data_IF_683560108594
#
_entry.id   IF_683560108594
#
_cell.length_a   1.000
_cell.length_b   1.000
_cell.length_c   1.000
_cell.angle_alpha   90.00
_cell.angle_beta   90.00
_cell.angle_gamma   90.00
#
_symmetry.space_group_name_H-M   'P 1'
#
loop_
_entity.id
_entity.type
_entity.pdbx_description
1 polymer ?
#
# COMPACT_ATOMS: atom_id res chain seq x y z
N UNK A 1 25.88 16.11 34.56
CA UNK A 1 24.60 15.22 34.16
C UNK A 1 23.38 15.65 33.74
N UNK A 2 23.03 15.98 33.01
CA UNK A 2 21.55 16.01 32.65
C UNK A 2 20.77 15.27 32.17
N UNK A 3 19.61 15.01 32.84
CA UNK A 3 18.65 13.95 33.00
C UNK A 3 17.96 14.33 32.03
N UNK A 4 18.15 13.18 30.51
CA UNK A 4 17.00 13.27 29.20
C UNK A 4 15.49 13.37 30.19
N UNK A 5 14.77 14.08 29.93
CA UNK A 5 13.47 14.07 30.22
C UNK A 5 12.33 13.48 29.22
N UNK A 6 12.17 12.34 29.37
CA UNK A 6 11.25 11.82 28.05
C UNK A 6 9.88 12.81 28.09
N UNK A 7 9.98 13.42 26.88
CA UNK A 7 8.21 13.46 27.11
C UNK A 7 7.59 13.19 26.51
N UNK A 8 6.78 12.57 27.55
CA UNK A 8 5.16 12.25 27.28
C UNK A 8 4.54 11.89 25.92
N UNK A 9 4.75 11.35 24.65
CA UNK A 9 3.85 11.45 23.93
C UNK A 9 2.35 12.67 23.93
N UNK A 10 2.15 13.70 23.57
CA UNK A 10 0.71 14.00 23.67
C UNK A 10 -0.45 12.67 23.16
N UNK A 11 -1.09 11.96 24.35
CA UNK A 11 -1.46 10.80 24.13
C UNK A 11 -3.06 10.49 23.30
N UNK A 12 -3.31 12.24 23.02
CA UNK A 12 -4.72 12.68 22.36
C UNK A 12 -3.94 12.32 20.54
N UNK A 13 -3.09 13.01 20.32
CA UNK A 13 -2.47 12.76 18.59
C UNK A 13 -2.30 11.71 18.15
N UNK A 14 -1.83 10.78 18.70
CA UNK A 14 -1.61 9.53 18.48
C UNK A 14 -3.28 8.42 18.84
N UNK A 15 -3.95 9.14 19.96
CA UNK A 15 -5.10 8.20 19.82
C UNK A 15 -6.49 8.96 18.55
N UNK A 16 -5.86 9.97 18.01
CA UNK A 16 -6.64 10.67 17.07
C UNK A 16 -6.29 9.85 15.75
N UNK A 17 -4.90 9.80 15.55
CA UNK A 17 -4.47 9.22 13.89
C UNK A 17 -4.71 7.88 14.00
N UNK A 18 -4.41 6.76 15.26
CA UNK A 18 -5.12 5.85 15.25
C UNK A 18 -6.29 5.69 15.00
N UNK A 19 -7.50 6.49 15.43
CA UNK A 19 -8.71 6.48 15.24
C UNK A 19 -9.03 6.58 13.44
N UNK A 20 -8.37 7.35 12.84
CA UNK A 20 -8.31 8.37 11.47
C UNK A 20 -7.85 6.59 10.40
N UNK A 21 -6.69 5.99 11.10
CA UNK A 21 -6.70 5.19 10.42
C UNK A 21 -7.42 4.08 10.75
N UNK A 22 -7.91 3.44 11.64
CA UNK A 22 -9.10 2.32 12.31
C UNK A 22 -10.26 3.03 11.43
N UNK A 23 -10.60 4.17 11.31
CA UNK A 23 -11.92 4.36 10.13
C UNK A 23 -11.95 4.13 8.51
N UNK A 24 -10.79 4.25 8.35
CA UNK A 24 -10.19 4.07 6.70
C UNK A 24 -10.08 2.77 6.39
N UNK A 25 -9.63 1.75 7.65
CA UNK A 25 -9.02 0.28 6.99
C UNK A 25 -10.91 0.02 7.35
N UNK A 26 -11.64 0.46 8.26
CA UNK A 26 -13.13 -0.14 8.26
C UNK A 26 -13.89 0.31 6.64
N UNK A 27 -13.27 1.79 6.36
CA UNK A 27 -13.94 1.64 4.73
C UNK A 27 -13.29 0.72 4.04
N UNK A 28 -12.20 0.61 3.96
CA UNK A 28 -11.48 -0.08 3.35
C UNK A 28 -12.34 -1.47 3.03
N UNK A 29 -12.48 -2.15 4.38
CA UNK A 29 -12.55 -3.56 4.64
C UNK A 29 -14.59 -3.27 3.73
N UNK A 30 -15.09 -2.44 4.48
CA UNK A 30 -16.66 -2.51 4.23
C UNK A 30 -17.13 -2.08 3.03
N UNK A 31 -15.97 -1.57 2.23
CA UNK A 31 -16.52 -0.78 1.25
C UNK A 31 -16.88 -1.62 -0.02
N UNK A 32 -16.67 -2.66 -0.67
CA UNK A 32 -17.48 -4.07 -1.40
C UNK A 32 -18.63 -3.91 -1.29
N UNK A 33 -19.44 -3.86 0.43
CA UNK A 33 -20.38 -3.96 0.67
C UNK A 33 -21.80 -2.62 0.92
N UNK A 34 -20.65 -1.50 1.05
CA UNK A 34 -21.49 -0.27 1.02
C UNK A 34 -21.37 0.83 -0.40
N UNK A 35 -20.98 0.02 -1.45
CA UNK A 35 -21.37 0.35 -2.93
C UNK A 35 -22.50 0.14 -3.70
N UNK A 36 -23.64 1.11 -3.49
CA UNK A 36 -25.02 1.20 -4.15
C UNK A 36 -25.04 0.61 -5.63
N UNK A 37 -24.14 0.28 -6.45
CA UNK A 37 -23.72 0.19 -7.54
C UNK A 37 -22.72 -0.35 -8.01
N UNK A 38 -22.77 -1.46 -9.02
CA UNK A 38 -21.53 -2.32 -9.27
C UNK A 38 -20.93 -1.24 -9.75
N UNK A 39 -18.84 -1.73 -9.66
CA UNK A 39 -18.16 -0.85 -9.66
C UNK A 39 -17.33 -1.34 -10.72
N UNK A 40 -17.90 -1.92 -11.57
CA UNK A 40 -17.39 -2.44 -13.11
C UNK A 40 -18.39 -2.79 -14.51
N UNK A 41 -19.66 -1.99 -13.84
CA UNK A 41 -20.67 -2.22 -14.86
C UNK A 41 -20.46 -0.48 -15.73
N UNK A 42 -20.11 -1.48 -16.79
CA UNK A 42 -19.80 -0.16 -17.86
C UNK A 42 -21.54 0.46 -18.41
N UNK A 43 -21.96 1.64 -18.38
CA UNK A 43 -22.97 2.68 -19.23
C UNK A 43 -22.63 3.84 -19.56
N UNK A 44 -22.54 3.73 -21.37
CA UNK A 44 -22.12 4.63 -22.22
C UNK A 44 -23.11 5.72 -21.93
N UNK A 45 -24.37 5.46 -21.97
CA UNK A 45 -25.26 6.29 -21.35
C UNK A 45 -25.11 7.73 -20.22
N UNK A 46 -24.44 7.29 -19.53
CA UNK A 46 -23.93 7.91 -18.22
C UNK A 46 -22.81 8.23 -18.01
N UNK A 47 -21.74 8.73 -19.45
CA UNK A 47 -20.36 8.75 -19.58
C UNK A 47 -20.17 10.16 -18.82
N UNK A 48 -19.20 10.90 -18.35
CA UNK A 48 -18.96 11.86 -17.24
C UNK A 48 -20.07 12.79 -16.59
N UNK A 49 -20.85 11.88 -16.12
CA UNK A 49 -22.14 12.97 -15.59
C UNK A 49 -21.56 13.65 -13.84
N UNK A 50 -21.97 15.15 -13.84
CA UNK A 50 -21.74 15.86 -12.80
C UNK A 50 -22.76 15.17 -11.54
N UNK A 51 -22.02 14.70 -10.02
CA UNK A 51 -22.82 14.51 -9.03
C UNK A 51 -23.55 15.20 -8.50
N UNK A 52 -24.55 13.98 -8.81
CA UNK A 52 -26.07 14.28 -8.93
C UNK A 52 -26.91 13.04 -7.44
N UNK A 53 -28.42 13.47 -7.27
CA UNK A 53 -28.49 12.61 -5.92
C UNK A 53 -28.59 11.02 -5.71
N UNK A 54 -28.35 10.74 -6.89
CA UNK A 54 -28.23 9.49 -7.60
C UNK A 54 -26.93 8.59 -8.05
N UNK A 55 -25.97 10.10 -8.28
CA UNK A 55 -24.41 9.26 -8.40
C UNK A 55 -23.71 10.35 -7.62
N UNK A 56 -23.81 10.38 -5.74
CA UNK A 56 -22.94 11.15 -5.31
C UNK A 56 -21.75 11.55 -5.62
N UNK A 57 -20.80 10.80 -6.41
CA UNK A 57 -19.53 11.25 -7.04
C UNK A 57 -19.66 11.33 -8.75
N UNK A 58 -20.91 11.81 -8.94
CA UNK A 58 -20.94 11.32 -10.50
C UNK A 58 -19.98 10.06 -11.61
N UNK A 59 -19.93 10.05 -12.38
CA UNK A 59 -19.33 9.03 -13.40
C UNK A 59 -18.10 9.16 -13.93
N UNK A 60 -17.47 8.16 -14.61
CA UNK A 60 -16.25 8.59 -15.17
C UNK A 60 -16.27 8.03 -16.62
N UNK A 61 -15.17 8.34 -17.14
CA UNK A 61 -15.23 8.33 -19.08
C UNK A 61 -15.37 6.67 -18.93
N UNK A 62 -15.89 6.00 -18.82
CA UNK A 62 -17.24 4.62 -18.77
C UNK A 62 -17.73 4.85 -18.79
N UNK A 63 -18.46 5.39 -17.80
CA UNK A 63 -20.29 5.88 -17.23
C UNK A 63 -20.18 4.67 -15.99
N UNK A 64 -19.33 4.60 -15.56
CA UNK A 64 -19.20 4.02 -13.73
C UNK A 64 -19.18 4.51 -12.77
N UNK A 65 -19.89 4.10 -12.07
CA UNK A 65 -19.83 4.88 -10.98
C UNK A 65 -18.90 5.19 -10.23
N UNK A 66 -18.41 6.28 -10.08
CA UNK A 66 -16.79 6.93 -9.35
C UNK A 66 -17.06 5.96 -8.04
N UNK A 67 -18.13 6.63 -7.00
CA UNK A 67 -18.03 6.18 -5.29
C UNK A 67 -18.03 4.85 -5.49
N UNK A 68 -18.78 4.15 -5.69
CA UNK A 68 -18.68 2.60 -5.31
C UNK A 68 -17.25 1.87 -6.33
N UNK A 69 -16.50 2.57 -7.00
CA UNK A 69 -15.11 2.65 -7.41
C UNK A 69 -14.16 2.93 -6.20
N UNK A 70 -14.43 3.82 -6.03
CA UNK A 70 -14.09 4.44 -4.96
C UNK A 70 -13.47 3.51 -3.67
N UNK A 71 -14.76 3.64 -3.22
CA UNK A 71 -14.43 2.35 -2.12
C UNK A 71 -14.09 0.78 -2.56
N UNK A 72 -14.53 0.37 -3.83
CA UNK A 72 -14.15 -0.75 -3.80
C UNK A 72 -12.54 -0.99 -3.92
N UNK A 73 -11.64 0.35 -4.82
CA UNK A 73 -10.49 0.68 -4.65
C UNK A 73 -9.99 0.67 -3.69
N UNK A 74 -10.47 1.12 -2.31
CA UNK A 74 -9.68 1.40 -1.08
C UNK A 74 -9.45 0.40 -0.20
N UNK A 75 -10.70 -0.75 -0.51
CA UNK A 75 -10.65 -2.10 -0.16
C UNK A 75 -9.05 -3.31 -0.94
N UNK A 76 -9.12 -2.91 -1.76
CA UNK A 76 -8.20 -3.61 -3.31
C UNK A 76 -6.56 -2.80 -2.65
N UNK A 77 -6.45 -1.35 -2.27
CA UNK A 77 -5.29 -1.08 -2.05
C UNK A 77 -4.94 -1.41 -0.52
N UNK A 78 -5.83 -1.02 0.05
CA UNK A 78 -5.89 -1.21 1.56
C UNK A 78 -4.96 -3.03 1.37
N UNK A 79 -5.55 -3.85 1.02
CA UNK A 79 -5.41 -5.38 0.92
C UNK A 79 -3.54 -5.60 0.30
N UNK A 80 -3.40 -4.61 -0.69
CA UNK A 80 -2.33 -5.06 -1.41
C UNK A 80 -1.20 -4.13 -0.69
N UNK A 81 -1.56 -3.14 0.29
CA UNK A 81 -0.73 -2.49 1.24
C UNK A 81 -0.07 -3.23 2.03
N UNK A 82 -0.60 -4.10 2.83
CA UNK A 82 -0.90 -5.13 4.43
C UNK A 82 0.15 -6.12 3.74
N UNK A 83 -0.36 -6.68 2.37
CA UNK A 83 0.52 -8.15 1.68
C UNK A 83 2.01 -7.69 1.12
N UNK A 84 2.16 -6.46 0.78
CA UNK A 84 3.45 -5.35 0.91
C UNK A 84 4.42 -5.60 1.77
N UNK A 85 3.77 -5.12 2.80
CA UNK A 85 3.89 -4.84 3.95
C UNK A 85 4.73 -6.11 4.54
N UNK A 86 3.79 -7.04 5.01
CA UNK A 86 4.29 -8.36 5.87
C UNK A 86 5.12 -9.08 5.02
N UNK A 87 5.20 -8.91 3.30
CA UNK A 87 6.21 -9.37 2.99
C UNK A 87 7.80 -9.19 3.31
N UNK A 88 7.59 -7.52 2.87
CA UNK A 88 8.90 -6.83 2.98
C UNK A 88 9.15 -6.65 4.28
N UNK A 89 8.52 -6.92 5.40
CA UNK A 89 8.54 -7.20 6.90
C UNK A 89 9.39 -8.46 6.66
N UNK A 90 9.11 -9.41 6.56
CA UNK A 90 9.36 -11.06 6.80
C UNK A 90 10.66 -11.20 6.19
N UNK A 91 10.70 -10.11 4.27
CA UNK A 91 12.54 -10.96 4.09
C UNK A 91 13.16 -9.88 4.40
N UNK A 92 12.85 -8.24 5.06
CA UNK A 92 14.17 -7.60 5.37
C UNK A 92 14.02 -8.07 6.70
N UNK A 93 13.68 -8.77 8.00
CA UNK A 93 13.33 -9.41 9.40
C UNK A 93 14.74 -10.56 9.07
N UNK A 94 14.09 -10.92 8.33
CA UNK A 94 15.14 -12.48 7.88
C UNK A 94 16.62 -12.20 7.45
N UNK A 95 16.47 -11.40 6.64
CA UNK A 95 18.03 -10.76 6.04
C UNK A 95 18.70 -10.45 7.60
N UNK A 96 18.14 -9.17 8.07
CA UNK A 96 18.61 -8.59 9.11
C UNK A 96 19.42 -9.62 10.46
N UNK A 97 18.11 -10.24 10.82
CA UNK A 97 18.56 -11.62 11.64
C UNK A 97 19.44 -12.35 11.70
N UNK A 98 19.52 -12.95 10.05
CA UNK A 98 21.09 -13.88 9.50
C UNK A 98 22.19 -12.95 9.61
N UNK A 99 22.09 -11.89 9.26
CA UNK A 99 23.00 -10.93 8.88
C UNK A 99 23.91 -10.72 10.84
N UNK A 100 22.70 -10.88 11.65
CA UNK A 100 22.77 -10.20 13.10
C UNK A 100 23.62 -11.15 13.83
N UNK A 101 22.70 -12.78 13.53
CA UNK A 101 23.34 -13.72 14.08
C UNK A 101 24.53 -14.18 13.38
N UNK A 102 25.06 -14.31 12.46
CA UNK A 102 26.30 -15.08 11.57
C UNK A 102 27.44 -13.83 11.79
N UNK A 103 27.04 -12.87 11.36
CA UNK A 103 28.16 -11.87 11.47
C UNK A 103 28.95 -12.42 10.16
N UNK A 104 30.39 -11.45 10.29
CA UNK A 104 31.57 -11.50 9.47
C UNK A 104 31.14 -11.66 7.94
N UNK A 105 31.57 -12.24 7.01
CA UNK A 105 31.60 -12.65 5.94
C UNK A 105 30.00 -12.47 5.40
N UNK A 106 29.19 -13.45 5.95
CA UNK A 106 27.62 -13.60 5.77
C UNK A 106 26.92 -12.54 5.72
N UNK A 107 27.33 -11.32 7.24
CA UNK A 107 26.49 -9.73 6.72
C UNK A 107 27.37 -8.92 6.03
N UNK A 108 28.77 -9.26 5.40
CA UNK A 108 29.39 -8.41 4.40
C UNK A 108 28.68 -9.35 3.13
N UNK A 109 28.79 -9.91 2.71
CA UNK A 109 27.35 -10.37 1.45
C UNK A 109 26.22 -9.74 1.22
N UNK A 110 25.47 -10.21 2.53
CA UNK A 110 23.80 -9.62 2.60
C UNK A 110 23.84 -7.92 2.56
N UNK A 111 25.06 -7.23 2.87
CA UNK A 111 25.14 -5.83 3.08
C UNK A 111 25.11 -5.51 1.48
N UNK A 112 26.27 -5.88 0.82
CA UNK A 112 25.80 -5.71 -0.59
C UNK A 112 25.14 -6.06 -1.44
N UNK A 113 24.40 -7.23 -1.30
CA UNK A 113 23.51 -7.56 -2.22
C UNK A 113 21.78 -6.00 -1.37
N UNK A 114 21.69 -5.48 -0.36
CA UNK A 114 21.14 -4.71 0.35
C UNK A 114 21.54 -3.46 -0.34
N UNK A 115 22.72 -2.95 -0.82
CA UNK A 115 23.52 -1.71 -1.21
C UNK A 115 23.22 -2.05 -2.45
N UNK A 116 23.22 -2.54 -3.55
CA UNK A 116 22.81 -2.80 -4.87
C UNK A 116 21.39 -2.47 -5.29
N UNK A 117 20.42 -3.10 -3.64
CA UNK A 117 19.00 -3.10 -4.53
C UNK A 117 18.40 -1.54 -4.13
N UNK A 118 19.54 -0.74 -2.96
CA UNK A 118 19.03 0.64 -2.85
C UNK A 118 19.93 1.63 -3.50
N UNK A 119 20.51 1.04 -4.34
CA UNK A 119 21.56 2.01 -5.38
C UNK A 119 19.98 1.95 -6.56
N UNK A 120 19.30 1.36 -6.94
CA UNK A 120 18.52 1.56 -8.06
C UNK A 120 17.12 2.52 -7.83
N UNK A 121 16.30 3.32 -8.50
CA UNK A 121 15.25 4.06 -8.01
C UNK A 121 14.07 3.34 -7.96
N UNK A 122 13.64 2.74 -6.66
CA UNK A 122 13.08 1.77 -6.14
C UNK A 122 11.51 1.95 -7.14
N UNK A 123 10.80 3.34 -6.98
CA UNK A 123 9.58 3.91 -7.62
C UNK A 123 9.82 3.32 -9.56
N UNK A 124 11.06 3.42 -10.06
CA UNK A 124 11.28 3.33 -11.47
C UNK A 124 11.33 2.05 -12.09
N UNK A 125 11.97 0.89 -10.94
CA UNK A 125 12.54 -0.62 -11.02
C UNK A 125 11.01 -1.42 -10.86
N UNK A 126 10.48 -0.75 -10.22
CA UNK A 126 8.48 -1.81 -9.37
C UNK A 126 7.80 -1.36 -10.88
N UNK A 127 7.53 -0.61 -11.29
CA UNK A 127 6.26 -0.26 -12.64
C UNK A 127 7.67 -0.76 -13.63
N UNK A 128 8.68 -1.17 -13.58
CA UNK A 128 9.37 -1.54 -15.07
C UNK A 128 8.78 -3.07 -14.93
N UNK A 129 9.08 -3.76 -14.12
CA UNK A 129 8.81 -5.40 -13.23
C UNK A 129 7.33 -5.18 -13.00
N UNK A 130 6.68 -4.38 -12.67
CA UNK A 130 5.15 -4.54 -12.93
C UNK A 130 4.64 -4.81 -14.09
N UNK A 131 5.36 -4.08 -15.09
CA UNK A 131 4.59 -4.10 -16.53
C UNK A 131 5.02 -5.22 -17.47
N UNK A 132 6.66 -5.34 -17.84
CA UNK A 132 7.16 -6.60 -17.78
C UNK A 132 6.58 -8.11 -17.69
N UNK A 133 6.12 -7.84 -16.16
CA UNK A 133 5.00 -9.56 -15.50
C UNK A 133 3.57 -9.34 -15.90
N UNK A 134 3.31 -8.13 -17.01
CA UNK A 134 1.71 -8.83 -17.03
C UNK A 134 0.80 -7.81 -16.52
N UNK A 135 1.48 -6.66 -15.71
CA UNK A 135 0.45 -5.34 -14.84
C UNK A 135 -0.48 -6.45 -14.06
N UNK A 136 -1.22 -5.72 -13.37
CA UNK A 136 -2.01 -6.23 -11.98
C UNK A 136 -1.54 -6.30 -10.79
N UNK A 137 -2.34 -6.25 -9.93
CA UNK A 137 -2.22 -6.13 -8.37
C UNK A 137 -1.07 -7.79 -8.09
N UNK A 138 -1.18 -8.58 -8.50
CA UNK A 138 0.04 -9.47 -7.97
C UNK A 138 1.23 -9.29 -8.23
N UNK A 139 1.52 -8.80 -9.62
CA UNK A 139 2.71 -8.55 -10.13
C UNK A 139 3.72 -7.13 -9.61
N UNK A 140 2.26 -6.14 -8.86
CA UNK A 140 2.83 -4.79 -8.29
C UNK A 140 3.29 -5.17 -7.15
N UNK A 141 2.82 -6.31 -6.32
CA UNK A 141 2.76 -6.31 -5.06
C UNK A 141 4.71 -7.13 -5.21
N UNK A 142 5.00 -7.94 -6.02
CA UNK A 142 5.70 -8.46 -6.20
C UNK A 142 6.94 -7.69 -6.16
N UNK A 143 6.62 -6.82 -7.22
CA UNK A 143 8.27 -5.80 -7.66
C UNK A 143 8.22 -4.71 -6.58
N UNK A 144 7.20 -4.64 -5.92
CA UNK A 144 6.99 -3.65 -4.62
C UNK A 144 8.23 -4.11 -3.42
N UNK A 145 7.86 -5.50 -3.03
CA UNK A 145 8.02 -6.78 -1.99
C UNK A 145 10.09 -6.54 -2.32
N UNK A 146 9.85 -7.01 -3.40
CA UNK A 146 11.35 -7.10 -4.10
C UNK A 146 12.59 -6.07 -4.02
N UNK A 147 11.97 -4.66 -4.23
CA UNK A 147 12.83 -3.50 -3.80
C UNK A 147 12.89 -3.15 -2.83
N UNK A 148 11.69 -3.46 -2.25
CA UNK A 148 11.07 -2.48 -0.38
C UNK A 148 11.66 -3.13 0.41
N UNK A 149 12.28 -4.79 0.60
CA UNK A 149 12.62 -5.69 1.53
C UNK A 149 13.88 -4.86 2.20
N UNK A 150 14.63 -4.28 1.65
CA UNK A 150 16.16 -3.53 2.40
C UNK A 150 15.94 -1.96 3.18
N UNK A 151 14.66 -1.86 2.94
CA UNK A 151 14.09 -0.57 3.34
C UNK A 151 13.34 -0.22 4.64
#
# INVERSE_FOLDING_TARGET
MKRIRWHSAPKGRFLFWSAVVALLLLCALLGPLLGPHDPYLVDLSQVNRPPTGEYLMGTDYLGRYVFSRLLTGASRSAFAAILVFAMTFIAGTAVGVLSGYFGGDVDSVLMRITDAVLTFPSLVFTVAVAGMLGGGMRNCVIAMTVMGWPA
#
